data_IF_961318107140
#
_entry.id   IF_961318107140
#
_cell.length_a   1.000
_cell.length_b   1.000
_cell.length_c   1.000
_cell.angle_alpha   90.00
_cell.angle_beta   90.00
_cell.angle_gamma   90.00
#
_symmetry.space_group_name_H-M   'P 1'
#
loop_
_entity.id
_entity.type
_entity.pdbx_description
1 polymer ?
#
# COMPACT_ATOMS: atom_id res chain seq x y z
N UNK A 1 9.10 -116.91 33.78
CA UNK A 1 7.80 -115.54 33.45
C UNK A 1 9.07 -114.23 34.02
N UNK A 2 9.37 -113.07 33.42
CA UNK A 2 9.30 -112.10 34.19
C UNK A 2 8.66 -110.98 34.40
N UNK A 3 8.27 -110.45 35.32
CA UNK A 3 7.40 -109.45 35.52
C UNK A 3 7.98 -108.16 34.45
N UNK A 4 7.04 -107.13 33.98
CA UNK A 4 7.27 -106.31 33.51
C UNK A 4 6.62 -104.98 33.98
N UNK A 5 7.84 -104.03 35.17
CA UNK A 5 7.96 -103.08 35.58
C UNK A 5 7.58 -101.86 34.37
N UNK A 6 6.30 -101.03 34.69
CA UNK A 6 6.57 -99.74 33.73
C UNK A 6 7.07 -98.61 33.97
N UNK A 7 8.01 -98.00 32.98
CA UNK A 7 8.69 -96.61 33.94
C UNK A 7 8.04 -95.40 34.13
N UNK A 8 8.63 -94.60 35.22
CA UNK A 8 8.01 -93.42 35.56
C UNK A 8 7.76 -91.99 34.38
N UNK A 9 6.95 -91.48 34.82
CA UNK A 9 6.20 -90.16 34.00
C UNK A 9 7.19 -89.68 33.62
N UNK A 10 7.53 -89.11 32.12
CA UNK A 10 8.40 -87.85 32.43
C UNK A 10 7.69 -86.44 32.56
N UNK A 11 8.62 -85.43 33.11
CA UNK A 11 8.69 -84.28 33.47
C UNK A 11 7.44 -83.60 32.41
N UNK A 12 6.47 -82.68 32.51
CA UNK A 12 5.98 -82.11 31.63
C UNK A 12 6.38 -80.36 31.32
N UNK A 13 7.54 -80.63 30.54
CA UNK A 13 8.22 -79.61 29.87
C UNK A 13 7.24 -78.52 29.32
N UNK A 14 6.06 -78.44 29.76
CA UNK A 14 5.02 -76.77 29.12
C UNK A 14 5.36 -76.04 29.47
N UNK A 15 6.70 -75.57 30.17
CA UNK A 15 6.64 -74.11 30.40
C UNK A 15 6.96 -73.32 29.13
N UNK A 16 6.07 -72.89 28.37
CA UNK A 16 6.00 -72.26 27.01
C UNK A 16 5.49 -71.24 27.47
N UNK A 17 6.53 -70.00 27.82
CA UNK A 17 6.30 -68.79 27.80
C UNK A 17 4.96 -68.29 26.76
N UNK A 18 3.97 -68.46 27.48
CA UNK A 18 3.20 -67.25 27.35
C UNK A 18 3.53 -65.61 27.89
N UNK A 19 4.27 -65.00 27.34
CA UNK A 19 5.16 -63.51 26.69
C UNK A 19 3.85 -63.04 26.18
N UNK A 20 2.52 -63.14 26.49
CA UNK A 20 1.29 -62.09 26.13
C UNK A 20 1.72 -61.00 25.94
N UNK A 21 1.97 -60.48 24.82
CA UNK A 21 1.96 -59.18 24.12
C UNK A 21 0.31 -58.34 23.81
N UNK A 22 -0.23 -58.38 25.64
CA UNK A 22 -1.47 -57.66 24.97
C UNK A 22 -0.65 -56.41 25.22
N UNK A 23 -0.59 -55.80 24.00
CA UNK A 23 -0.58 -54.48 23.67
C UNK A 23 -2.11 -54.18 23.38
N UNK A 24 -2.99 -54.15 24.19
CA UNK A 24 -4.47 -53.57 24.07
C UNK A 24 -4.56 -52.68 23.27
N UNK A 25 -5.44 -53.02 22.22
CA UNK A 25 -6.32 -51.60 21.50
C UNK A 25 -7.46 -51.24 21.43
N UNK A 26 -7.00 -50.16 22.80
CA UNK A 26 -7.59 -49.13 23.57
C UNK A 26 -8.75 -48.60 22.00
N UNK A 27 -9.93 -48.38 22.06
CA UNK A 27 -10.74 -47.66 20.71
C UNK A 27 -10.89 -45.94 21.40
N UNK A 28 -11.30 -45.18 20.89
CA UNK A 28 -11.48 -43.70 21.36
C UNK A 28 -12.78 -43.72 22.20
N UNK A 29 -13.13 -42.97 23.22
CA UNK A 29 -14.44 -42.87 23.82
C UNK A 29 -15.14 -41.94 23.49
N UNK A 30 -16.72 -42.00 23.98
CA UNK A 30 -17.41 -40.92 23.13
C UNK A 30 -17.08 -39.25 23.35
N UNK A 31 -16.38 -39.31 24.63
CA UNK A 31 -16.26 -37.94 25.47
C UNK A 31 -15.21 -37.60 24.51
N UNK A 32 -14.15 -38.75 24.07
CA UNK A 32 -12.87 -37.51 23.53
C UNK A 32 -13.31 -37.10 22.21
N UNK A 33 -14.01 -37.90 21.46
CA UNK A 33 -14.58 -37.24 19.99
C UNK A 33 -15.45 -36.51 19.94
N UNK A 34 -16.13 -36.31 20.89
CA UNK A 34 -17.07 -34.88 21.32
C UNK A 34 -15.68 -33.46 22.02
N UNK A 35 -15.20 -33.96 22.66
CA UNK A 35 -14.29 -32.51 22.61
C UNK A 35 -13.24 -32.23 21.63
N UNK A 36 -12.57 -32.95 20.88
CA UNK A 36 -11.85 -33.05 19.59
C UNK A 36 -12.71 -32.61 18.77
N UNK A 37 -13.84 -32.37 18.25
CA UNK A 37 -15.00 -31.92 17.58
C UNK A 37 -15.21 -30.39 18.42
N UNK A 38 -15.78 -30.24 19.08
CA UNK A 38 -15.72 -29.23 20.10
C UNK A 38 -14.44 -28.16 19.57
N UNK A 39 -13.27 -28.38 19.97
CA UNK A 39 -11.82 -27.81 19.45
C UNK A 39 -11.95 -27.56 18.13
N UNK A 40 -11.75 -28.43 17.22
CA UNK A 40 -12.19 -28.19 15.76
C UNK A 40 -12.72 -26.95 15.33
N UNK A 41 -13.91 -27.42 15.41
CA UNK A 41 -15.03 -26.25 15.26
C UNK A 41 -14.65 -24.62 15.90
N UNK A 42 -14.79 -24.74 17.18
CA UNK A 42 -13.79 -23.47 17.07
C UNK A 42 -12.81 -22.68 16.91
N UNK A 43 -11.67 -24.01 16.41
CA UNK A 43 -10.31 -22.88 15.40
C UNK A 43 -11.02 -23.38 14.28
N UNK A 44 -11.99 -24.11 13.26
CA UNK A 44 -12.14 -23.69 12.01
C UNK A 44 -12.86 -22.40 11.90
N UNK A 45 -13.65 -22.08 13.39
CA UNK A 45 -14.71 -20.59 12.97
C UNK A 45 -13.23 -19.27 12.92
N UNK A 46 -12.36 -19.93 13.95
CA UNK A 46 -11.45 -18.91 13.81
C UNK A 46 -10.70 -18.59 12.67
N UNK A 47 -10.64 -19.34 11.87
CA UNK A 47 -9.82 -19.53 10.30
C UNK A 47 -10.69 -18.68 9.49
N UNK A 48 -12.32 -18.91 9.93
CA UNK A 48 -13.28 -18.39 8.71
C UNK A 48 -12.89 -17.15 9.15
N UNK A 49 -13.05 -16.37 10.33
CA UNK A 49 -13.29 -15.24 10.65
C UNK A 49 -11.97 -14.53 9.80
N UNK A 50 -10.63 -14.90 10.29
CA UNK A 50 -9.69 -14.49 9.53
C UNK A 50 -9.35 -14.35 7.99
N UNK A 51 -10.38 -15.21 7.61
CA UNK A 51 -10.31 -15.39 5.79
C UNK A 51 -11.08 -14.37 5.72
N UNK A 52 -12.48 -14.13 6.02
CA UNK A 52 -12.96 -13.31 5.99
C UNK A 52 -12.75 -11.76 5.77
N UNK A 53 -11.59 -11.76 7.01
CA UNK A 53 -11.50 -10.59 7.07
C UNK A 53 -9.73 -10.08 6.15
N UNK A 54 -9.65 -11.14 5.90
CA UNK A 54 -8.37 -10.56 4.58
C UNK A 54 -8.95 -10.35 3.41
N UNK A 55 -10.49 -11.06 2.94
CA UNK A 55 -11.13 -10.65 1.48
C UNK A 55 -11.80 -9.47 1.82
N UNK A 56 -11.66 -9.06 3.28
CA UNK A 56 -12.78 -7.56 3.27
C UNK A 56 -11.59 -6.71 2.45
N UNK A 57 -10.31 -6.46 3.41
CA UNK A 57 -9.10 -6.17 3.01
C UNK A 57 -8.64 -5.77 1.58
N UNK A 58 -8.40 -7.33 1.14
CA UNK A 58 -8.30 -7.05 -0.45
C UNK A 58 -9.21 -6.28 -1.36
N UNK A 59 -10.62 -6.51 -1.17
CA UNK A 59 -11.55 -5.84 -1.52
C UNK A 59 -11.48 -4.17 -1.43
N UNK A 60 -11.19 -3.73 -0.24
CA UNK A 60 -11.27 -2.79 -0.31
C UNK A 60 -9.41 -1.89 -0.96
N UNK A 61 -8.16 -2.46 -0.84
CA UNK A 61 -7.22 -2.27 -1.48
C UNK A 61 -7.87 -2.27 -2.97
N UNK A 62 -8.74 -3.28 -3.63
CA UNK A 62 -8.68 -3.23 -4.68
C UNK A 62 -9.74 -2.19 -5.73
N UNK A 63 -10.59 -2.12 -4.25
CA UNK A 63 -11.30 0.07 -4.65
C UNK A 63 -10.36 0.84 -4.50
N UNK A 64 -9.24 1.24 -4.16
CA UNK A 64 -8.64 2.17 -3.92
C UNK A 64 -7.58 1.87 -4.53
N UNK A 65 -7.35 0.86 -5.24
CA UNK A 65 -6.07 0.90 -6.80
C UNK A 65 -7.04 1.43 -7.82
N UNK A 66 -8.40 0.87 -7.95
CA UNK A 66 -9.24 1.37 -8.91
C UNK A 66 -9.49 2.85 -9.12
N UNK A 67 -9.70 3.41 -7.64
CA UNK A 67 -9.99 4.74 -7.93
C UNK A 67 -8.22 5.45 -8.02
N UNK A 68 -7.22 5.20 -8.06
CA UNK A 68 -5.92 5.62 -8.26
C UNK A 68 -5.87 5.57 -9.93
N UNK A 69 -6.20 4.33 -10.30
CA UNK A 69 -6.30 4.60 -11.73
C UNK A 69 -6.46 5.31 -12.69
N UNK A 70 -8.03 5.13 -12.23
CA UNK A 70 -9.29 6.05 -12.41
C UNK A 70 -8.86 7.80 -12.41
N UNK A 71 -8.13 7.99 -11.26
CA UNK A 71 -7.26 9.50 -10.99
C UNK A 71 -6.94 9.97 -12.28
N UNK A 72 -5.50 8.47 -11.83
CA UNK A 72 -4.57 8.95 -13.33
C UNK A 72 -4.79 9.22 -14.72
N UNK A 73 -6.18 8.46 -14.90
CA UNK A 73 -6.45 8.40 -16.48
C UNK A 73 -7.46 9.92 -16.08
N UNK A 74 -8.19 10.74 -15.69
CA UNK A 74 -8.74 11.75 -15.83
C UNK A 74 -7.46 13.00 -15.41
N UNK A 75 -6.71 13.22 -15.07
CA UNK A 75 -5.61 13.58 -14.79
C UNK A 75 -5.09 13.96 -16.50
N UNK A 76 -4.73 12.69 -17.16
CA UNK A 76 -3.97 12.91 -18.55
C UNK A 76 -5.21 13.40 -19.21
N UNK A 77 -6.54 12.46 -19.53
CA UNK A 77 -7.81 13.43 -19.88
C UNK A 77 -7.26 14.61 -20.13
N UNK A 78 -7.18 15.55 -18.91
CA UNK A 78 -7.40 16.98 -18.48
C UNK A 78 -5.69 17.47 -19.32
N UNK A 79 -4.89 16.80 -19.26
CA UNK A 79 -3.79 17.12 -19.83
C UNK A 79 -4.11 17.22 -21.23
N UNK A 80 -4.55 16.96 -21.74
CA UNK A 80 -4.06 16.45 -22.80
C UNK A 80 -5.42 17.37 -23.82
N UNK A 81 -6.33 17.46 -22.93
CA UNK A 81 -7.67 18.57 -23.25
C UNK A 81 -6.96 19.88 -23.23
N UNK A 82 -6.34 20.38 -21.98
CA UNK A 82 -5.47 21.40 -21.64
C UNK A 82 -4.30 22.28 -22.89
N UNK A 83 -3.55 20.85 -23.07
CA UNK A 83 -2.67 21.36 -23.99
C UNK A 83 -3.35 22.03 -25.52
N UNK A 84 -4.61 21.56 -25.76
CA UNK A 84 -5.31 21.76 -27.08
C UNK A 84 -6.15 22.83 -26.57
N UNK A 85 -6.96 23.24 -25.82
CA UNK A 85 -7.40 24.56 -25.06
C UNK A 85 -6.79 25.88 -25.05
N UNK A 86 -5.45 25.38 -24.21
CA UNK A 86 -5.21 26.43 -23.63
C UNK A 86 -5.49 26.47 -22.30
N UNK A 87 -3.95 27.15 -21.33
CA UNK A 87 -4.44 27.41 -20.28
C UNK A 87 -5.45 28.30 -20.01
N UNK A 88 -6.57 28.35 -19.79
CA UNK A 88 -7.36 29.53 -19.43
C UNK A 88 -6.88 30.26 -17.95
N UNK A 89 -7.03 32.06 -18.31
CA UNK A 89 -7.00 32.79 -17.50
C UNK A 89 -7.60 32.71 -16.01
N UNK A 90 -8.18 31.74 -15.76
CA UNK A 90 -9.11 31.42 -14.78
C UNK A 90 -8.96 30.33 -13.92
N UNK A 91 -9.31 29.68 -12.67
CA UNK A 91 -9.38 28.09 -12.47
C UNK A 91 -10.50 27.58 -12.81
N UNK A 92 -10.28 26.33 -13.33
CA UNK A 92 -11.15 25.08 -13.75
C UNK A 92 -11.61 24.24 -12.71
N UNK A 93 -13.01 23.93 -12.43
CA UNK A 93 -13.20 22.82 -12.07
C UNK A 93 -13.82 21.96 -13.20
N UNK A 94 -13.70 20.57 -12.62
CA UNK A 94 -14.19 19.66 -13.79
C UNK A 94 -14.61 18.57 -12.54
N UNK A 95 -15.81 18.39 -12.48
CA UNK A 95 -16.67 16.94 -12.01
C UNK A 95 -17.38 16.23 -12.88
N UNK A 96 -17.40 15.18 -12.40
CA UNK A 96 -18.13 14.25 -12.71
C UNK A 96 -18.57 12.64 -11.99
N UNK A 97 -18.78 11.80 -13.12
CA UNK A 97 -18.47 10.22 -12.26
C UNK A 97 -17.95 9.58 -13.36
N UNK A 98 -17.38 7.65 -13.02
CA UNK A 98 -17.30 7.21 -14.13
C UNK A 98 -18.24 6.27 -14.55
N UNK A 99 -19.24 6.67 -14.66
CA UNK A 99 -20.46 5.44 -15.18
C UNK A 99 -19.90 4.63 -16.43
N UNK A 100 -18.84 5.46 -17.81
CA UNK A 100 -19.15 5.26 -18.89
C UNK A 100 -18.18 3.79 -18.65
N UNK A 101 -16.59 3.74 -17.30
CA UNK A 101 -15.92 3.46 -17.31
C UNK A 101 -16.16 2.24 -16.36
N UNK A 102 -17.81 2.19 -16.34
CA UNK A 102 -18.17 1.05 -15.22
C UNK A 102 -18.54 1.39 -13.58
N UNK A 103 -17.99 2.17 -13.27
CA UNK A 103 -17.52 3.15 -11.78
C UNK A 103 -18.78 4.01 -11.70
N UNK A 104 -19.90 3.44 -11.57
CA UNK A 104 -21.01 4.80 -11.34
C UNK A 104 -21.22 5.49 -9.74
N UNK A 105 -20.43 4.74 -9.14
CA UNK A 105 -20.56 4.75 -7.40
C UNK A 105 -19.17 6.11 -7.21
N UNK A 106 -18.30 5.84 -7.94
CA UNK A 106 -17.00 6.98 -7.76
C UNK A 106 -16.95 8.20 -8.74
N UNK A 107 -17.05 9.37 -7.97
CA UNK A 107 -17.22 10.35 -8.73
C UNK A 107 -15.78 11.67 -8.57
N UNK A 108 -15.41 12.53 -9.63
CA UNK A 108 -14.30 13.18 -9.58
C UNK A 108 -14.69 14.53 -9.67
N UNK A 109 -14.01 14.94 -8.62
CA UNK A 109 -13.61 16.71 -8.45
C UNK A 109 -12.32 16.90 -9.07
N UNK A 110 -11.61 17.48 -10.04
CA UNK A 110 -10.29 18.22 -10.53
C UNK A 110 -10.99 19.54 -10.60
N UNK A 111 -9.37 20.03 -9.88
CA UNK A 111 -9.19 21.22 -9.65
C UNK A 111 -8.08 21.86 -9.96
N UNK A 112 -7.86 22.69 -11.35
CA UNK A 112 -7.17 22.96 -12.16
C UNK A 112 -6.32 24.88 -11.90
N UNK A 113 -5.30 24.77 -10.80
CA UNK A 113 -5.71 26.11 -9.91
C UNK A 113 -4.20 27.11 -10.99
N UNK A 114 -5.04 28.23 -11.06
CA UNK A 114 -4.00 29.35 -12.00
C UNK A 114 -2.95 29.62 -10.50
N UNK A 115 -0.96 29.65 -10.92
CA UNK A 115 -0.59 29.84 -10.25
C UNK A 115 0.22 31.42 -10.90
N UNK A 116 -0.40 32.27 -9.63
CA UNK A 116 0.13 32.97 -9.51
C UNK A 116 1.66 33.46 -9.56
N UNK A 117 2.88 33.71 -10.25
CA UNK A 117 3.95 34.24 -9.99
C UNK A 117 4.67 35.43 -9.20
N UNK A 118 5.13 34.83 -8.20
CA UNK A 118 5.75 36.10 -7.01
C UNK A 118 6.15 37.42 -8.37
N UNK A 119 6.40 38.73 -8.00
CA UNK A 119 6.93 39.88 -8.48
C UNK A 119 8.17 40.12 -8.08
N UNK A 120 9.19 40.50 -8.88
CA UNK A 120 10.39 40.67 -8.99
C UNK A 120 11.31 41.56 -7.38
N UNK A 121 9.93 41.87 -7.15
CA UNK A 121 10.19 43.12 -5.68
C UNK A 121 10.60 41.70 -4.45
N UNK A 122 9.43 40.76 -4.21
CA UNK A 122 9.53 39.78 -3.40
C UNK A 122 10.96 39.17 -3.74
N UNK A 123 11.07 38.33 -4.96
CA UNK A 123 12.45 37.47 -5.43
C UNK A 123 13.65 38.59 -4.70
N UNK A 124 13.66 40.24 -4.71
CA UNK A 124 14.85 40.54 -4.54
C UNK A 124 14.42 40.72 -2.82
N UNK A 125 13.57 41.00 -2.27
CA UNK A 125 13.68 41.19 -0.96
C UNK A 125 14.49 39.87 -0.41
N UNK A 126 13.71 38.66 -1.02
CA UNK A 126 14.14 37.19 -0.35
C UNK A 126 16.13 36.78 -0.65
N UNK A 127 16.56 37.27 -1.97
CA UNK A 127 18.07 37.65 -2.19
C UNK A 127 18.83 38.20 -0.66
N UNK A 128 17.70 39.65 -0.63
CA UNK A 128 18.76 40.36 0.37
C UNK A 128 18.67 39.64 1.82
N UNK A 129 17.49 39.13 2.55
CA UNK A 129 17.60 38.37 3.30
C UNK A 129 18.82 37.35 3.63
N UNK A 130 19.02 36.33 2.31
CA UNK A 130 20.29 35.20 2.65
C UNK A 130 21.16 35.99 2.30
N UNK A 131 21.76 36.56 1.45
CA UNK A 131 23.14 37.35 1.36
C UNK A 131 23.19 38.04 2.84
N UNK A 132 22.12 38.86 4.08
CA UNK A 132 22.01 39.13 5.09
C UNK A 132 22.71 37.51 6.01
N UNK A 133 21.93 36.86 5.92
CA UNK A 133 22.44 35.70 6.71
C UNK A 133 23.79 34.85 6.38
N UNK A 134 24.33 35.18 5.12
CA UNK A 134 25.43 34.17 4.39
C UNK A 134 27.06 34.53 4.58
N UNK A 135 26.77 36.26 5.50
CA UNK A 135 27.99 36.95 5.60
C UNK A 135 29.17 36.08 6.47
N UNK A 136 30.08 35.27 5.96
CA UNK A 136 31.38 34.54 6.93
C UNK A 136 32.15 34.43 5.46
N UNK A 137 33.02 35.42 5.71
CA UNK A 137 34.70 35.24 5.11
C UNK A 137 34.86 34.53 4.06
N UNK A 138 34.06 35.15 3.06
CA UNK A 138 34.51 34.01 1.29
C UNK A 138 34.18 34.57 0.25
N UNK A 139 32.39 35.16 0.71
CA UNK A 139 31.57 35.71 -0.64
C UNK A 139 32.09 37.18 -1.70
N UNK A 140 32.67 37.88 -0.73
CA UNK A 140 32.50 39.03 -1.36
C UNK A 140 33.11 38.98 -3.11
N UNK A 141 33.85 38.73 -3.13
CA UNK A 141 34.05 38.56 -5.04
C UNK A 141 32.94 37.84 -6.21
N UNK A 142 32.08 37.03 -5.66
CA UNK A 142 31.14 36.30 -5.77
C UNK A 142 30.22 37.25 -5.87
N UNK A 143 29.56 37.91 -4.80
CA UNK A 143 28.47 38.43 -4.22
C UNK A 143 28.14 39.88 -5.47
N UNK A 144 29.43 40.42 -5.92
CA UNK A 144 29.16 40.88 -7.25
C UNK A 144 28.69 40.67 -8.45
N UNK A 145 28.84 39.02 -9.01
CA UNK A 145 28.77 39.24 -9.82
C UNK A 145 27.55 37.93 -10.35
N UNK A 146 27.03 37.63 -8.90
CA UNK A 146 25.22 37.29 -8.87
C UNK A 146 24.74 38.86 -9.08
N UNK A 147 25.04 39.24 -8.05
CA UNK A 147 24.13 40.60 -8.01
C UNK A 147 24.05 41.25 -9.83
N UNK A 148 25.07 41.21 -10.24
CA UNK A 148 24.74 41.95 -11.82
C UNK A 148 23.88 40.67 -12.60
N UNK A 149 23.91 39.35 -12.07
CA UNK A 149 23.23 38.36 -12.90
C UNK A 149 21.74 38.45 -12.41
N UNK A 150 21.75 38.65 -10.82
CA UNK A 150 20.30 38.71 -10.35
C UNK A 150 19.45 39.92 -10.63
N UNK A 151 20.15 41.36 -10.67
CA UNK A 151 19.69 42.13 -11.44
C UNK A 151 19.25 42.30 -13.43
N UNK A 152 19.89 41.43 -14.12
CA UNK A 152 20.11 40.56 -15.31
C UNK A 152 18.74 39.89 -15.47
N UNK A 153 18.49 39.35 -14.34
CA UNK A 153 17.29 38.60 -14.39
C UNK A 153 15.80 39.41 -14.34
N UNK A 154 16.07 40.29 -12.96
CA UNK A 154 14.77 41.47 -13.26
C UNK A 154 14.12 41.82 -14.19
N UNK A 155 15.12 42.44 -15.17
CA UNK A 155 15.04 42.81 -16.92
C UNK A 155 14.20 41.90 -17.61
N UNK A 156 14.27 40.34 -17.57
CA UNK A 156 13.40 39.89 -18.10
C UNK A 156 12.37 39.21 -17.53
N UNK A 157 12.20 39.26 -16.22
CA UNK A 157 11.30 38.94 -15.18
C UNK A 157 10.28 39.19 -15.81
N UNK A 158 9.28 40.01 -16.38
CA UNK A 158 8.02 39.71 -16.35
C UNK A 158 7.88 39.20 -18.05
N UNK A 159 8.70 38.57 -18.68
CA UNK A 159 8.58 37.89 -19.85
C UNK A 159 8.75 36.46 -19.15
N UNK A 160 10.25 35.99 -18.31
CA UNK A 160 9.57 34.80 -17.79
C UNK A 160 8.68 34.60 -17.26
N UNK A 161 7.96 35.60 -15.88
CA UNK A 161 7.23 35.27 -15.21
C UNK A 161 5.42 35.06 -16.16
N UNK A 162 5.55 35.86 -16.96
CA UNK A 162 3.98 35.01 -18.08
C UNK A 162 4.30 33.75 -19.11
N UNK A 163 5.69 33.42 -19.08
CA UNK A 163 6.15 31.96 -19.77
C UNK A 163 5.75 31.19 -18.88
N UNK A 164 6.44 31.63 -17.71
CA UNK A 164 6.06 30.26 -16.00
C UNK A 164 4.30 30.60 -15.98
N UNK A 165 4.00 31.44 -15.44
CA UNK A 165 2.19 31.15 -15.02
C UNK A 165 1.84 31.25 -16.26
N UNK A 166 2.03 30.32 -17.69
CA UNK A 166 1.15 29.87 -18.79
C UNK A 166 1.81 28.68 -18.74
N UNK A 167 2.61 27.82 -18.21
CA UNK A 167 3.65 26.54 -18.90
C UNK A 167 2.85 26.46 -17.31
N UNK A 168 2.83 26.62 -15.79
CA UNK A 168 2.62 26.07 -14.56
C UNK A 168 1.71 25.72 -14.42
N UNK A 169 0.65 25.37 -13.79
CA UNK A 169 -0.27 24.88 -13.39
C UNK A 169 0.17 23.59 -12.04
N UNK A 170 -0.76 23.92 -10.84
CA UNK A 170 -0.96 22.71 -9.60
C UNK A 170 -2.03 22.07 -10.14
N UNK A 171 -2.19 20.72 -10.53
CA UNK A 171 -3.44 20.02 -10.47
C UNK A 171 -3.65 19.10 -9.33
N UNK A 172 -4.70 19.21 -8.78
CA UNK A 172 -5.15 18.58 -7.92
C UNK A 172 -6.37 17.74 -8.11
N UNK A 173 -6.40 16.49 -7.96
CA UNK A 173 -8.27 15.58 -8.30
C UNK A 173 -8.20 14.88 -6.85
N UNK A 174 -9.09 14.60 -6.71
CA UNK A 174 -10.18 14.30 -5.82
C UNK A 174 -11.00 12.83 -6.30
N UNK A 175 -11.01 11.47 -5.48
CA UNK A 175 -11.49 10.63 -5.95
C UNK A 175 -12.58 9.91 -5.16
#
# INVERSE_FOLDING_TARGET
MREHVPPPPEPDDNDDDDVAADAGARGFTLLEVMIAVAILSMSLTSLLSSQMAAMRATRYARGVSVAAFLAESKLLDLEAQLLVEGWGTADKTFEGEFSEEGWPDIRYECLVDFIEVPDFSVLQQAKDNADTDGAGAGGMFVAGADDQAFSGIGMVWPMIKGAIEQAIRKPSCTV
#
